data_IF_391972500431
#
_entry.id   IF_391972500431
#
_cell.length_a   1.000
_cell.length_b   1.000
_cell.length_c   1.000
_cell.angle_alpha   90.00
_cell.angle_beta   90.00
_cell.angle_gamma   90.00
#
_symmetry.space_group_name_H-M   'P 1'
#
loop_
_entity.id
_entity.type
_entity.pdbx_description
1 polymer ?
#
# COMPACT_ATOMS: atom_id res chain seq x y z
N UNK A 1 50.12 -47.20 11.10
CA UNK A 1 49.94 -46.37 11.71
C UNK A 1 48.43 -45.85 12.07
N UNK A 2 47.98 -46.03 13.12
CA UNK A 2 46.55 -45.45 13.08
C UNK A 2 46.45 -43.81 12.72
N UNK A 3 45.41 -43.24 11.65
CA UNK A 3 45.58 -41.94 11.35
C UNK A 3 44.46 -41.14 12.33
N UNK A 4 44.36 -40.34 13.06
CA UNK A 4 43.88 -39.33 13.65
C UNK A 4 42.69 -38.83 13.48
N UNK A 5 41.27 -39.73 13.36
CA UNK A 5 40.20 -39.70 12.84
C UNK A 5 39.81 -38.46 13.68
N UNK A 6 40.41 -37.69 14.78
CA UNK A 6 39.70 -36.89 15.78
C UNK A 6 39.43 -35.28 14.57
N UNK A 7 40.60 -35.31 14.27
CA UNK A 7 40.60 -33.76 13.26
C UNK A 7 39.87 -33.83 12.66
N UNK A 8 39.32 -34.50 11.34
CA UNK A 8 38.24 -34.37 10.15
C UNK A 8 37.16 -34.18 10.97
N UNK A 9 36.67 -35.10 12.01
CA UNK A 9 35.41 -35.05 12.80
C UNK A 9 34.77 -33.56 13.11
N UNK A 10 36.30 -32.87 13.71
CA UNK A 10 35.95 -31.43 14.40
C UNK A 10 35.95 -30.60 13.24
N UNK A 11 36.65 -30.80 12.51
CA UNK A 11 36.58 -29.72 11.15
C UNK A 11 34.92 -29.55 10.73
N UNK A 12 33.97 -31.02 10.75
CA UNK A 12 33.01 -31.33 10.27
C UNK A 12 32.15 -31.00 10.59
N UNK A 13 32.09 -30.95 11.88
CA UNK A 13 31.49 -30.39 13.31
C UNK A 13 31.59 -28.49 13.14
N UNK A 14 32.46 -28.29 12.83
CA UNK A 14 32.62 -26.43 13.12
C UNK A 14 31.43 -26.19 11.60
N UNK A 15 32.27 -26.81 10.19
CA UNK A 15 31.35 -26.59 9.22
C UNK A 15 29.64 -26.77 9.09
N UNK A 16 29.23 -27.59 10.25
CA UNK A 16 27.67 -27.80 9.81
C UNK A 16 27.03 -26.62 10.87
N UNK A 17 27.95 -26.46 12.04
CA UNK A 17 27.62 -25.50 13.13
C UNK A 17 27.49 -24.05 12.23
N UNK A 18 28.23 -23.80 11.50
CA UNK A 18 28.17 -22.03 10.66
C UNK A 18 27.27 -22.25 9.71
N UNK A 19 26.86 -23.66 9.08
CA UNK A 19 26.05 -23.56 7.86
C UNK A 19 24.53 -23.27 9.12
N UNK A 20 24.37 -23.93 10.07
CA UNK A 20 23.06 -23.97 11.22
C UNK A 20 22.95 -22.37 11.58
N UNK A 21 24.01 -21.70 11.32
CA UNK A 21 24.05 -20.16 11.58
C UNK A 21 23.83 -19.45 10.97
N UNK A 22 24.08 -19.55 9.49
CA UNK A 22 23.88 -19.33 8.31
C UNK A 22 22.18 -19.15 8.14
N UNK A 23 21.77 -20.36 8.38
CA UNK A 23 20.11 -20.49 7.90
C UNK A 23 19.33 -20.27 8.93
N UNK A 24 20.00 -20.32 10.42
CA UNK A 24 19.03 -18.96 11.19
C UNK A 24 19.27 -17.57 10.85
N UNK A 25 20.42 -16.43 10.59
CA UNK A 25 20.11 -15.55 10.37
C UNK A 25 19.65 -15.19 8.96
N UNK A 26 19.38 -15.94 8.06
CA UNK A 26 18.38 -15.75 6.77
C UNK A 26 17.26 -15.89 7.39
N UNK A 27 16.89 -15.94 8.14
CA UNK A 27 15.39 -16.77 8.66
C UNK A 27 14.68 -15.52 9.17
N UNK A 28 15.33 -14.03 9.71
CA UNK A 28 14.54 -12.76 9.90
C UNK A 28 14.41 -12.07 8.34
N UNK A 29 12.58 -12.60 7.75
CA UNK A 29 12.41 -11.38 7.42
C UNK A 29 12.12 -10.06 8.58
N UNK A 30 13.04 -8.94 7.81
CA UNK A 30 12.44 -7.68 9.01
C UNK A 30 11.07 -7.53 8.61
N UNK A 31 9.98 -7.71 9.92
CA UNK A 31 9.06 -7.10 10.14
C UNK A 31 8.93 -5.92 9.80
N UNK A 32 8.11 -5.44 8.85
CA UNK A 32 8.05 -3.93 8.95
C UNK A 32 6.95 -3.63 9.96
N UNK A 33 7.15 -2.27 10.85
CA UNK A 33 5.99 -1.70 11.75
C UNK A 33 5.44 -1.09 10.95
N UNK A 34 4.54 -0.42 11.47
CA UNK A 34 3.01 0.64 11.20
C UNK A 34 3.29 1.87 10.25
N UNK A 35 5.26 2.49 11.05
CA UNK A 35 5.36 3.64 10.49
C UNK A 35 6.13 3.37 9.18
N UNK A 36 6.71 2.37 9.12
CA UNK A 36 7.12 1.65 7.60
C UNK A 36 6.76 1.16 6.50
N UNK A 37 5.23 0.30 6.92
CA UNK A 37 4.40 0.43 6.06
C UNK A 37 3.53 1.44 6.06
N UNK A 38 3.43 2.97 6.17
CA UNK A 38 2.44 3.97 6.40
C UNK A 38 3.17 4.18 5.22
N UNK A 39 4.91 4.62 5.76
CA UNK A 39 5.59 5.08 5.21
C UNK A 39 5.60 4.25 3.05
N UNK A 40 5.91 3.32 3.58
CA UNK A 40 5.44 2.21 1.95
C UNK A 40 4.55 2.78 1.25
N UNK A 41 3.30 2.75 2.05
CA UNK A 41 2.11 2.65 1.15
C UNK A 41 1.53 4.53 0.23
N UNK A 42 2.27 5.16 1.28
CA UNK A 42 2.14 6.57 1.01
C UNK A 42 3.51 6.61 -0.27
N UNK A 43 4.54 5.91 -0.41
CA UNK A 43 5.76 6.13 -1.57
C UNK A 43 4.82 5.65 -2.95
N UNK A 44 3.75 4.40 -2.49
CA UNK A 44 3.06 3.62 -3.39
C UNK A 44 2.16 4.80 -4.48
N UNK A 45 1.34 4.97 -3.34
CA UNK A 45 0.53 5.83 -4.19
C UNK A 45 0.30 7.14 -4.90
N UNK A 46 1.75 7.11 -4.21
CA UNK A 46 2.19 8.81 -5.05
C UNK A 46 2.80 8.44 -6.39
N UNK A 47 3.66 7.46 -6.29
CA UNK A 47 4.08 6.39 -7.28
C UNK A 47 3.24 6.22 -8.56
N UNK A 48 2.37 5.61 -7.96
CA UNK A 48 1.66 5.30 -9.07
C UNK A 48 0.24 5.75 -9.43
N UNK A 49 0.13 6.93 -8.43
CA UNK A 49 -1.70 7.44 -9.29
C UNK A 49 -1.08 8.19 -10.35
N UNK A 50 -2.51 7.62 -11.05
CA UNK A 50 -2.25 8.30 -12.83
C UNK A 50 -3.09 9.74 -12.75
N UNK A 51 -2.80 10.86 -12.48
CA UNK A 51 -3.52 11.73 -12.81
C UNK A 51 -3.94 12.65 -13.88
N UNK A 52 -2.77 11.35 -15.11
CA UNK A 52 -3.56 12.18 -16.58
C UNK A 52 -5.12 11.37 -17.46
N UNK A 53 -5.81 10.77 -16.24
CA UNK A 53 -6.99 10.38 -16.16
C UNK A 53 -7.74 10.97 -16.70
N UNK A 54 -7.60 12.20 -15.51
CA UNK A 54 -8.40 13.89 -15.54
C UNK A 54 -7.43 15.00 -15.81
N UNK A 55 -7.79 15.17 -16.96
CA UNK A 55 -6.86 16.05 -17.89
C UNK A 55 -7.15 17.24 -17.05
N UNK A 56 -7.42 18.15 -16.31
CA UNK A 56 -7.92 19.01 -15.63
C UNK A 56 -7.45 19.15 -14.18
N UNK A 57 -6.48 18.04 -13.50
CA UNK A 57 -6.37 18.03 -12.20
C UNK A 57 -5.07 18.94 -12.35
N UNK A 58 -4.89 19.94 -11.28
CA UNK A 58 -3.62 21.12 -11.73
C UNK A 58 -2.67 20.48 -10.30
N UNK A 59 -2.64 19.81 -9.28
CA UNK A 59 -2.46 19.67 -8.37
C UNK A 59 -3.19 18.02 -7.76
N UNK A 60 -2.35 17.07 -7.08
CA UNK A 60 -3.16 16.10 -6.49
C UNK A 60 -2.28 15.70 -5.42
N UNK A 61 -2.39 15.21 -3.94
CA UNK A 61 -2.14 15.00 -2.50
C UNK A 61 -2.67 13.83 -1.99
N UNK A 62 -1.98 12.57 -1.92
CA UNK A 62 -2.23 11.27 -1.71
C UNK A 62 -1.41 11.06 -0.07
N UNK A 63 -2.43 11.33 0.83
CA UNK A 63 -1.46 10.48 2.08
C UNK A 63 -2.27 9.67 2.89
N UNK A 64 -1.72 8.55 3.37
CA UNK A 64 -1.86 7.64 4.11
C UNK A 64 -1.20 7.95 5.91
N UNK A 65 -2.30 8.10 6.57
CA UNK A 65 -2.20 9.06 8.10
C UNK A 65 -1.42 7.79 8.82
N UNK A 66 -0.87 8.08 10.13
CA UNK A 66 -0.31 7.27 11.09
C UNK A 66 -1.83 6.47 11.75
N UNK A 67 -2.94 7.97 11.91
CA UNK A 67 -4.06 7.12 12.24
C UNK A 67 -4.67 6.42 11.41
N UNK A 68 -4.05 5.42 10.25
CA UNK A 68 -4.72 4.95 9.33
C UNK A 68 -5.74 5.52 8.35
N UNK A 69 -5.70 6.72 8.05
CA UNK A 69 -6.75 7.09 6.99
C UNK A 69 -6.14 7.33 5.91
N UNK A 70 -6.64 6.84 4.87
CA UNK A 70 -6.35 7.69 3.25
C UNK A 70 -7.04 8.72 3.11
N UNK A 71 -5.97 9.73 2.10
CA UNK A 71 -6.80 10.46 1.76
C UNK A 71 -6.36 11.20 0.48
N UNK A 72 -6.98 11.50 -0.32
CA UNK A 72 -6.68 11.92 -1.51
C UNK A 72 -7.90 13.19 -2.06
N UNK A 73 -6.59 14.20 -1.74
CA UNK A 73 -7.15 15.74 -2.59
C UNK A 73 -6.52 16.26 -3.98
N UNK A 74 -7.69 16.21 -4.53
CA UNK A 74 -7.73 16.40 -6.13
C UNK A 74 -7.97 18.23 -5.86
N UNK A 75 -7.08 19.41 -6.66
CA UNK A 75 -7.13 20.45 -6.59
C UNK A 75 -7.12 20.85 -8.42
N UNK A 76 -8.16 21.22 -8.75
CA UNK A 76 -8.61 21.16 -10.16
C UNK A 76 -7.86 22.75 -10.55
N UNK A 77 -7.81 22.96 -12.34
CA UNK A 77 -6.84 24.30 -12.89
C UNK A 77 -8.25 25.24 -12.55
N UNK A 78 -9.22 24.69 -12.12
CA UNK A 78 -10.29 26.22 -12.62
C UNK A 78 -10.58 26.34 -10.58
N UNK A 79 -10.12 25.89 -10.25
CA UNK A 79 -10.23 25.80 -8.02
C UNK A 79 -10.79 24.72 -7.41
N UNK A 80 -12.18 24.56 -8.39
CA UNK A 80 -12.51 23.44 -7.71
C UNK A 80 -12.03 22.04 -6.72
N UNK A 81 -11.91 21.96 -6.15
CA UNK A 81 -11.73 20.99 -4.90
C UNK A 81 -11.81 19.32 -4.47
N UNK A 82 -11.69 18.31 -4.34
CA UNK A 82 -12.46 17.08 -4.79
C UNK A 82 -11.63 16.36 -3.70
N UNK A 83 -12.34 15.68 -2.33
CA UNK A 83 -11.59 15.17 -1.28
C UNK A 83 -12.27 13.89 -1.31
N UNK A 84 -11.20 12.94 -1.22
CA UNK A 84 -11.83 11.23 -0.54
C UNK A 84 -11.15 10.88 0.62
N UNK A 85 -11.74 10.36 1.57
CA UNK A 85 -11.15 10.01 2.77
C UNK A 85 -11.59 9.29 3.37
N UNK A 86 -11.14 7.96 4.02
CA UNK A 86 -11.62 6.80 4.72
C UNK A 86 -10.55 6.34 5.15
N UNK A 87 -11.29 5.74 6.92
CA UNK A 87 -10.13 5.13 7.89
C UNK A 87 -10.01 3.61 7.13
N UNK A 88 -8.59 2.81 6.81
CA UNK A 88 -8.34 1.49 6.38
C UNK A 88 -9.34 0.53 7.16
N UNK A 89 -9.15 0.63 8.72
CA UNK A 89 -10.37 -0.53 8.88
C UNK A 89 -11.92 -0.88 8.80
N UNK A 90 -12.16 0.02 8.16
CA UNK A 90 -13.31 -0.04 7.30
C UNK A 90 -13.20 -0.23 6.01
N UNK A 91 -12.32 -0.87 5.21
CA UNK A 91 -12.08 -1.52 4.11
C UNK A 91 -12.52 -2.67 4.41
N UNK A 92 -13.62 -3.35 3.46
CA UNK A 92 -14.00 -4.74 3.23
C UNK A 92 -12.97 -5.08 1.98
N UNK A 93 -12.60 -4.74 1.11
CA UNK A 93 -11.87 -5.14 -0.58
C UNK A 93 -11.25 -4.06 -0.73
N UNK A 94 -9.89 -4.61 -1.51
CA UNK A 94 -9.27 -3.82 -2.74
C UNK A 94 -9.57 -4.71 -3.77
N UNK A 95 -10.34 -4.53 -4.57
CA UNK A 95 -10.31 -4.98 -6.12
C UNK A 95 -9.37 -3.97 -7.24
N UNK A 96 -8.79 -5.12 -8.30
CA UNK A 96 -8.04 -4.34 -9.11
C UNK A 96 -8.92 -4.57 -10.60
N UNK A 97 -8.86 -3.43 -11.33
CA UNK A 97 -9.55 -3.58 -12.59
C UNK A 97 -8.50 -3.02 -13.47
N UNK A 98 -8.16 -4.29 -14.57
CA UNK A 98 -7.21 -3.85 -15.14
C UNK A 98 -8.24 -3.02 -16.24
N UNK A 99 -6.99 -1.78 -16.72
CA UNK A 99 -7.68 -0.86 -17.56
C UNK A 99 -6.61 -1.05 -19.01
N UNK A 100 -7.20 -0.07 -19.60
CA UNK A 100 -6.63 0.10 -21.01
C UNK A 100 -5.37 0.79 -21.41
N UNK A 101 -4.32 -0.25 -22.11
CA UNK A 101 -3.10 0.54 -22.08
C UNK A 101 -1.92 0.39 -20.92
N UNK A 102 -1.81 2.09 -20.49
CA UNK A 102 -1.18 2.21 -19.60
C UNK A 102 -1.47 2.72 -18.27
N UNK A 103 -3.08 2.58 -18.21
CA UNK A 103 -4.00 3.04 -16.87
C UNK A 103 -4.41 1.66 -16.09
N UNK A 104 -4.80 1.16 -14.98
CA UNK A 104 -5.33 0.47 -14.11
C UNK A 104 -5.90 1.36 -12.96
N UNK A 105 -7.71 0.77 -12.54
CA UNK A 105 -7.81 1.46 -11.62
C UNK A 105 -7.95 0.01 -9.78
N UNK A 106 -7.58 0.76 -8.77
CA UNK A 106 -7.95 -0.31 -7.71
C UNK A 106 -9.13 0.70 -6.96
N UNK A 107 -9.61 -0.15 -7.37
CA UNK A 107 -11.30 -0.21 -6.81
C UNK A 107 -11.10 -0.20 -4.95
N UNK A 108 -11.41 0.78 -4.00
CA UNK A 108 -11.59 0.75 -2.60
C UNK A 108 -13.05 0.71 -1.90
N UNK A 109 -13.21 -0.62 -1.11
CA UNK A 109 -14.66 -0.68 -0.93
C UNK A 109 -14.72 -1.12 0.22
N UNK A 110 -15.52 -0.01 1.07
CA UNK A 110 -16.33 -0.31 2.33
C UNK A 110 -17.42 -1.10 2.11
N UNK A 111 -17.27 -1.26 3.84
CA UNK A 111 -18.75 -2.72 4.34
C UNK A 111 -20.11 -1.26 3.78
N UNK A 112 -20.16 -0.35 4.58
CA UNK A 112 -21.00 0.99 4.79
C UNK A 112 -20.38 2.29 3.90
N UNK A 113 -21.53 3.03 3.61
CA UNK A 113 -21.12 4.40 3.27
C UNK A 113 -19.76 4.56 4.63
N UNK A 114 -18.57 4.87 4.14
CA UNK A 114 -17.65 5.17 5.29
C UNK A 114 -16.70 5.43 4.53
N UNK A 115 -16.51 5.93 2.87
CA UNK A 115 -15.50 6.93 1.94
C UNK A 115 -16.56 8.17 2.20
N UNK A 116 -15.81 9.32 3.17
CA UNK A 116 -16.20 10.34 2.60
C UNK A 116 -15.89 11.51 1.37
N UNK A 117 -16.47 11.72 0.62
CA UNK A 117 -16.52 12.80 -0.97
C UNK A 117 -16.93 13.65 -0.89
N UNK A 118 -16.77 14.68 -0.80
CA UNK A 118 -16.45 16.12 -0.86
C UNK A 118 -16.15 16.75 -1.92
N UNK A 119 -17.09 18.21 -2.29
CA UNK A 119 -16.34 18.52 -2.96
C UNK A 119 -16.59 20.17 -2.81
N UNK A 120 -15.54 20.86 -3.46
CA UNK A 120 -15.23 22.82 -2.54
C UNK A 120 -14.90 23.72 -3.80
N UNK A 121 -15.29 24.45 -4.44
CA UNK A 121 -15.28 25.60 -5.59
C UNK A 121 -16.09 24.85 -6.72
N UNK A 122 -17.38 23.91 -6.46
CA UNK A 122 -17.77 22.86 -7.99
C UNK A 122 -18.82 24.00 -8.11
N UNK A 123 -19.08 24.31 -8.99
CA UNK A 123 -20.14 25.16 -10.04
C UNK A 123 -21.19 24.38 -10.30
N UNK A 124 -21.19 23.47 -9.82
CA UNK A 124 -22.64 22.38 -9.56
C UNK A 124 -23.27 22.49 -8.06
N UNK A 125 -22.37 23.10 -7.31
CA UNK A 125 -22.67 22.95 -6.10
C UNK A 125 -21.66 22.20 -4.81
N UNK A 126 -21.11 22.81 -3.92
CA UNK A 126 -20.39 21.84 -3.09
C UNK A 126 -21.30 20.65 -2.32
N UNK A 127 -20.40 19.14 -2.51
CA UNK A 127 -21.08 17.85 -2.68
C UNK A 127 -20.69 17.79 -1.10
N UNK A 128 -21.56 16.98 0.16
CA UNK A 128 -20.84 16.39 1.15
C UNK A 128 -21.61 15.12 1.32
N UNK A 129 -20.87 13.82 0.88
CA UNK A 129 -21.77 12.76 0.66
C UNK A 129 -20.70 11.95 1.00
N UNK A 130 -21.26 10.33 1.73
CA UNK A 130 -20.71 9.23 1.91
C UNK A 130 -20.82 8.12 0.83
N UNK A 131 -19.93 7.55 0.67
CA UNK A 131 -19.78 5.90 -0.26
C UNK A 131 -19.34 5.08 -0.21
N UNK A 132 -19.54 3.95 -0.55
CA UNK A 132 -18.85 2.96 -0.38
C UNK A 132 -17.64 2.27 -1.26
N UNK A 133 -17.75 3.03 -1.82
CA UNK A 133 -16.83 2.60 -3.19
C UNK A 133 -15.95 3.91 -4.18
N UNK A 134 -14.47 4.28 -4.01
CA UNK A 134 -13.95 4.82 -4.70
C UNK A 134 -12.92 4.11 -5.63
N UNK A 135 -12.87 4.57 -6.57
CA UNK A 135 -11.98 3.98 -7.64
C UNK A 135 -10.73 5.28 -7.46
N UNK A 136 -9.44 4.76 -7.67
CA UNK A 136 -8.35 5.72 -7.83
C UNK A 136 -8.04 5.20 -9.11
N UNK A 137 -7.84 5.88 -10.35
CA UNK A 137 -6.75 5.47 -11.50
C UNK A 137 -5.20 5.65 -11.16
N UNK A 138 -4.87 4.27 -11.49
CA UNK A 138 -2.97 4.30 -11.10
C UNK A 138 -2.39 3.76 -12.85
N UNK A 139 -0.94 4.05 -12.73
CA UNK A 139 -0.51 3.64 -13.71
C UNK A 139 -0.07 2.26 -13.90
N UNK A 140 0.01 1.20 -14.64
CA UNK A 140 0.01 -0.01 -15.25
C UNK A 140 0.92 -0.89 -13.81
N UNK A 141 0.17 -1.69 -13.42
CA UNK A 141 0.75 -2.17 -12.26
C UNK A 141 1.21 -4.06 -12.31
N UNK A 142 2.53 -4.13 -11.56
CA UNK A 142 2.82 -5.40 -11.87
C UNK A 142 1.71 -6.17 -10.70
N UNK A 143 1.71 -7.34 -11.42
CA UNK A 143 1.13 -8.25 -9.80
C UNK A 143 1.98 -8.10 -8.44
N UNK A 144 3.17 -8.63 -8.71
CA UNK A 144 4.26 -8.03 -7.14
C UNK A 144 3.70 -6.83 -6.40
N UNK A 145 3.83 -6.14 -7.18
CA UNK A 145 3.41 -4.22 -6.71
C UNK A 145 1.82 -4.54 -5.88
N UNK A 146 0.65 -4.84 -6.67
CA UNK A 146 -0.36 -4.90 -5.82
C UNK A 146 -0.65 -5.92 -4.74
N UNK A 147 0.24 -6.96 -4.75
CA UNK A 147 0.52 -8.01 -3.46
C UNK A 147 1.13 -6.85 -2.55
N UNK A 148 2.13 -6.39 -2.81
CA UNK A 148 2.66 -5.54 -1.32
C UNK A 148 1.89 -4.24 -1.16
N UNK A 149 0.94 -4.18 -1.95
CA UNK A 149 0.22 -3.06 -1.58
C UNK A 149 -1.24 -3.87 -0.18
N UNK A 150 -1.66 -5.06 -1.12
CA UNK A 150 -2.73 -5.93 -0.22
C UNK A 150 -2.08 -5.97 1.00
N UNK A 151 -0.83 -6.50 1.43
CA UNK A 151 -0.27 -6.56 2.46
C UNK A 151 -0.04 -5.48 3.63
N UNK A 152 0.47 -4.51 2.95
CA UNK A 152 0.52 -2.93 3.90
C UNK A 152 -0.68 -2.13 4.32
N UNK A 153 -1.70 -2.84 3.25
CA UNK A 153 -3.40 -2.76 4.02
C UNK A 153 -4.30 -3.32 4.70
N UNK A 154 -3.98 -4.65 4.57
CA UNK A 154 -3.82 -5.86 5.63
C UNK A 154 -3.59 -5.46 6.78
N UNK A 155 -2.11 -5.13 6.49
CA UNK A 155 -1.31 -5.24 7.96
C UNK A 155 -2.26 -3.38 8.62
N UNK A 156 -2.15 -2.77 8.28
CA UNK A 156 -2.51 -1.48 9.07
C UNK A 156 -4.32 -1.28 9.27
N UNK A 157 -5.03 -2.47 8.35
CA UNK A 157 -6.21 -2.37 8.76
C UNK A 157 -6.58 -3.20 10.02
N UNK A 158 -5.74 -4.25 10.50
CA UNK A 158 -5.74 -5.30 11.75
C UNK A 158 -4.81 -4.47 13.17
N UNK A 159 -4.53 -2.92 13.14
CA UNK A 159 -3.82 -2.56 14.13
C UNK A 159 -5.02 -1.66 15.12
N UNK A 160 -6.43 -1.16 14.44
CA UNK A 160 -6.96 -0.66 15.14
C UNK A 160 -8.55 -1.14 14.87
N UNK A 161 -9.13 -2.32 15.76
CA UNK A 161 -10.46 -2.20 15.92
C UNK A 161 -11.17 -1.80 16.63
#
# INVERSE_FOLDING_TARGET
MRASIVKPVLKIRSGIALLIICLLLCSFKGFMDDLEWTAWGNRFLNETYDPSVDANIKKFEINLTPDHFIRLRKTYQQGKQEYFSFRINRMDALNFKPGTANTDTLEFKTVTDDIIYQTFEDPAGDLDSMVTQWDLPVKKLSPKRLDSLKEALTFLKGKNP
#
